data_IF_000421789653
#
_entry.id   IF_000421789653
#
_cell.length_a   1.000
_cell.length_b   1.000
_cell.length_c   1.000
_cell.angle_alpha   90.00
_cell.angle_beta   90.00
_cell.angle_gamma   90.00
#
_symmetry.space_group_name_H-M   'P 1'
#
loop_
_entity.id
_entity.type
_entity.pdbx_description
1 polymer ?
#
# COMPACT_ATOMS: atom_id res chain seq x y z
N UNK A 1 -33.34 8.67 -4.77
CA UNK A 1 -32.72 7.44 -4.86
C UNK A 1 -31.42 7.00 -5.74
N UNK A 2 -30.46 5.88 -5.90
CA UNK A 2 -29.38 6.02 -6.20
C UNK A 2 -28.95 6.12 -7.60
N UNK A 3 -30.03 5.64 -8.24
CA UNK A 3 -30.26 6.17 -9.76
C UNK A 3 -30.48 7.48 -10.22
N UNK A 4 -30.74 8.14 -9.41
CA UNK A 4 -30.69 10.13 -9.65
C UNK A 4 -29.51 10.23 -9.19
N UNK A 5 -29.35 10.34 -7.70
CA UNK A 5 -27.93 10.28 -7.36
C UNK A 5 -26.38 10.00 -8.73
N UNK A 6 -26.77 8.74 -9.04
CA UNK A 6 -25.71 8.48 -10.09
C UNK A 6 -25.75 9.33 -11.30
N UNK A 7 -27.17 9.53 -11.68
CA UNK A 7 -26.95 10.49 -13.08
C UNK A 7 -26.65 11.59 -12.94
N UNK A 8 -26.71 12.31 -11.46
CA UNK A 8 -26.71 13.85 -11.13
C UNK A 8 -25.07 13.74 -11.03
N UNK A 9 -24.30 13.05 -10.66
CA UNK A 9 -23.19 12.88 -10.07
C UNK A 9 -22.02 12.64 -11.40
N UNK A 10 -22.35 11.51 -12.45
CA UNK A 10 -21.42 10.76 -12.87
C UNK A 10 -22.30 10.73 -14.43
N UNK A 11 -24.00 11.23 -14.85
CA UNK A 11 -24.15 11.22 -16.20
C UNK A 11 -24.91 10.47 -16.68
N UNK A 12 -24.92 9.15 -15.54
CA UNK A 12 -25.55 7.77 -16.00
C UNK A 12 -26.13 7.38 -14.62
N UNK A 13 -27.58 6.49 -15.35
CA UNK A 13 -28.02 6.42 -14.49
C UNK A 13 -28.07 4.89 -13.97
N UNK A 14 -27.57 4.20 -14.27
CA UNK A 14 -26.83 2.43 -14.15
C UNK A 14 -26.51 2.41 -12.81
N UNK A 15 -27.09 1.42 -12.52
CA UNK A 15 -26.43 1.35 -10.71
C UNK A 15 -26.02 -0.18 -10.44
N UNK A 16 -25.34 -0.85 -9.85
CA UNK A 16 -25.06 -2.02 -9.31
C UNK A 16 -25.06 -2.73 -7.85
N UNK A 17 -25.31 -3.74 -7.60
CA UNK A 17 -25.27 -4.02 -6.06
C UNK A 17 -24.23 -4.82 -5.92
N UNK A 18 -23.31 -4.18 -4.42
CA UNK A 18 -22.08 -4.63 -3.99
C UNK A 18 -22.51 -5.70 -2.57
N UNK A 19 -21.89 -6.86 -2.34
CA UNK A 19 -22.31 -7.45 -0.95
C UNK A 19 -21.51 -6.09 -0.04
N UNK A 20 -22.32 -6.15 0.85
CA UNK A 20 -21.73 -5.08 2.11
C UNK A 20 -20.74 -6.06 3.14
N UNK A 21 -20.03 -6.02 3.53
CA UNK A 21 -18.99 -6.80 4.33
C UNK A 21 -19.35 -5.74 5.93
N UNK A 22 -19.77 -6.90 7.19
CA UNK A 22 -19.51 -6.03 7.96
C UNK A 22 -17.84 -6.45 8.74
N UNK A 23 -17.68 -4.90 9.63
CA UNK A 23 -16.49 -4.73 9.91
C UNK A 23 -15.43 -4.81 9.23
N UNK A 24 -15.69 -4.48 7.87
CA UNK A 24 -14.14 -5.02 7.16
C UNK A 24 -12.43 -4.59 7.28
N UNK A 25 -11.59 -5.38 6.92
CA UNK A 25 -10.57 -4.96 7.35
C UNK A 25 -10.27 -4.89 5.45
N UNK A 26 -9.49 -3.49 5.54
CA UNK A 26 -8.98 -3.09 4.18
C UNK A 26 -7.16 -3.90 4.30
N UNK A 27 -7.14 -4.80 3.19
CA UNK A 27 -6.05 -5.34 3.20
C UNK A 27 -5.43 -5.51 1.72
N UNK A 28 -4.15 -5.05 1.27
CA UNK A 28 -4.13 -5.03 0.08
C UNK A 28 -2.60 -5.83 -0.11
N UNK A 29 -2.45 -5.95 -1.72
CA UNK A 29 -1.59 -7.02 -1.99
C UNK A 29 -0.86 -6.01 -2.73
N UNK A 30 1.17 -5.85 -2.92
CA UNK A 30 1.66 -5.29 -3.57
C UNK A 30 1.95 -6.47 -4.39
N UNK A 31 1.62 -5.94 -5.99
CA UNK A 31 2.07 -6.85 -6.82
C UNK A 31 3.41 -5.77 -7.52
N UNK A 32 4.24 -6.35 -8.42
CA UNK A 32 5.50 -6.22 -9.15
C UNK A 32 5.31 -7.04 -10.63
N UNK A 33 5.45 -6.36 -11.61
CA UNK A 33 5.31 -6.72 -13.08
C UNK A 33 6.39 -6.53 -13.73
N UNK A 34 7.12 -7.12 -14.50
CA UNK A 34 7.91 -7.03 -16.04
C UNK A 34 7.06 -7.25 -17.45
N UNK A 35 7.90 -6.41 -18.11
CA UNK A 35 7.63 -6.50 -19.51
C UNK A 35 7.78 -7.95 -20.44
N UNK A 36 8.48 -9.11 -19.43
CA UNK A 36 8.43 -10.18 -19.98
C UNK A 36 7.64 -11.35 -19.53
N UNK A 37 6.46 -10.69 -18.34
CA UNK A 37 5.43 -11.60 -18.59
C UNK A 37 5.54 -12.18 -16.67
N UNK A 38 6.42 -11.65 -15.94
CA UNK A 38 7.11 -12.23 -14.62
C UNK A 38 6.42 -11.16 -13.77
N UNK A 39 5.25 -11.75 -12.77
CA UNK A 39 4.81 -11.32 -12.06
C UNK A 39 4.91 -11.63 -10.52
N UNK A 40 5.05 -11.25 -9.63
CA UNK A 40 5.19 -11.52 -8.03
C UNK A 40 4.13 -10.54 -7.47
N UNK A 41 3.96 -11.31 -6.19
CA UNK A 41 3.59 -10.81 -4.90
C UNK A 41 4.09 -10.17 -4.04
N UNK A 42 4.33 -9.25 -2.78
CA UNK A 42 5.06 -8.56 -2.48
C UNK A 42 4.75 -8.58 -1.14
N UNK A 43 4.02 -9.54 -0.57
CA UNK A 43 3.04 -9.46 0.79
C UNK A 43 2.44 -8.51 1.01
N UNK A 44 1.28 -8.67 1.64
CA UNK A 44 0.56 -7.47 2.40
C UNK A 44 0.98 -6.49 3.39
N UNK A 45 0.12 -5.40 3.10
CA UNK A 45 -0.82 -4.02 4.25
C UNK A 45 -1.33 -4.37 4.87
N UNK A 46 -1.64 -4.40 5.73
CA UNK A 46 -2.95 -4.11 6.74
C UNK A 46 -3.30 -2.48 6.56
N UNK A 47 -4.11 -1.66 5.89
CA UNK A 47 -4.25 -0.38 5.81
C UNK A 47 -5.84 -0.32 6.48
N UNK A 48 -6.68 -1.14 7.29
CA UNK A 48 -7.62 -0.37 8.12
C UNK A 48 -7.86 1.02 8.88
N UNK A 49 -6.95 1.52 9.35
CA UNK A 49 -7.02 2.61 10.26
C UNK A 49 -6.75 3.54 9.45
N UNK A 50 -8.43 3.90 9.16
CA UNK A 50 -8.40 5.02 8.23
C UNK A 50 -9.58 6.57 8.71
N UNK A 51 -9.52 7.47 8.47
CA UNK A 51 -10.41 8.55 8.42
C UNK A 51 -10.73 9.31 7.45
N UNK A 52 -12.27 8.68 6.70
CA UNK A 52 -12.81 9.00 5.52
C UNK A 52 -12.51 8.61 4.49
N UNK A 53 -12.19 7.53 4.42
CA UNK A 53 -11.43 6.39 3.32
C UNK A 53 -10.32 6.96 3.29
N UNK A 54 -9.58 7.75 4.06
CA UNK A 54 -8.15 8.32 3.89
C UNK A 54 -7.25 7.37 5.06
N UNK A 55 -6.03 6.13 4.23
CA UNK A 55 -5.39 5.25 5.14
C UNK A 55 -4.71 6.45 6.43
N UNK A 56 -4.42 6.15 7.45
CA UNK A 56 -3.63 7.10 8.29
C UNK A 56 -2.58 6.00 9.12
N UNK A 57 -2.61 4.82 9.28
CA UNK A 57 -1.88 4.17 10.02
C UNK A 57 -1.67 2.79 9.42
N UNK A 58 -0.87 2.25 8.51
CA UNK A 58 -0.63 1.02 7.60
C UNK A 58 0.39 0.76 8.35
N UNK A 59 0.31 -0.94 8.05
CA UNK A 59 1.72 -2.28 8.81
C UNK A 59 1.52 -3.42 8.00
N UNK A 60 3.01 -3.81 8.17
CA UNK A 60 3.07 -5.43 7.36
C UNK A 60 4.42 -5.72 8.22
N UNK A 61 3.72 -7.05 8.33
CA UNK A 61 2.53 -7.97 7.81
C UNK A 61 1.17 -7.66 8.26
N UNK A 62 0.16 -7.95 7.74
CA UNK A 62 -1.38 -7.54 8.43
C UNK A 62 -1.02 -8.87 10.08
N UNK A 63 -1.88 -8.41 11.02
CA UNK A 63 -1.64 -9.23 12.63
C UNK A 63 -3.18 -10.01 11.93
N UNK A 64 -4.15 -10.17 11.23
CA UNK A 64 -5.68 -10.36 11.15
C UNK A 64 -5.51 -11.59 10.54
N UNK A 65 -4.85 -11.42 9.03
CA UNK A 65 -4.97 -12.58 7.89
C UNK A 65 -4.13 -13.40 8.42
N UNK A 66 -4.26 -14.73 7.84
CA UNK A 66 -3.68 -16.41 8.22
C UNK A 66 -2.89 -16.12 7.02
N UNK A 67 -1.75 -17.27 7.06
CA UNK A 67 -0.95 -17.40 6.15
C UNK A 67 -1.32 -17.86 4.16
N UNK A 68 -2.86 -18.97 5.07
CA UNK A 68 -3.41 -19.13 3.79
C UNK A 68 -4.64 -18.33 3.03
N UNK A 69 -4.88 -17.15 3.82
CA UNK A 69 -5.52 -16.16 3.13
C UNK A 69 -4.45 -15.21 2.48
N UNK A 70 -3.71 -15.25 3.09
CA UNK A 70 -2.43 -14.64 2.51
C UNK A 70 -2.32 -14.51 1.22
N UNK A 71 -1.53 -16.10 1.36
CA UNK A 71 -1.64 -16.84 -0.02
C UNK A 71 -2.32 -16.61 -0.83
N UNK A 72 -3.69 -17.17 -0.41
CA UNK A 72 -5.13 -16.82 -1.38
C UNK A 72 -5.22 -15.75 -1.99
N UNK A 73 -4.91 -14.55 -1.46
CA UNK A 73 -4.95 -13.26 -1.84
C UNK A 73 -3.59 -12.65 -3.11
N UNK A 74 -2.36 -13.28 -2.81
CA UNK A 74 -1.33 -12.96 -3.30
C UNK A 74 -1.61 -13.76 -5.02
N UNK A 75 -2.20 -14.90 -4.83
CA UNK A 75 -2.37 -15.80 -5.85
C UNK A 75 -3.33 -14.54 -6.98
N UNK A 76 -4.34 -14.62 -6.61
CA UNK A 76 -4.87 -13.93 -6.88
C UNK A 76 -4.78 -12.37 -7.59
N UNK A 77 -4.39 -11.92 -6.64
CA UNK A 77 -3.74 -10.23 -7.16
C UNK A 77 -2.45 -10.77 -8.50
N UNK A 78 -1.62 -11.81 -8.20
CA UNK A 78 -0.93 -12.36 -9.32
C UNK A 78 -2.14 -12.59 -10.83
N UNK A 79 -3.08 -13.31 -10.48
CA UNK A 79 -3.74 -13.86 -12.06
C UNK A 79 -4.11 -12.44 -12.13
N UNK A 80 -5.28 -11.60 -11.43
CA UNK A 80 -5.29 -10.32 -11.95
C UNK A 80 -4.64 -9.35 -12.91
N UNK A 81 -3.40 -9.22 -11.92
CA UNK A 81 -1.96 -8.04 -13.20
C UNK A 81 -1.83 -9.16 -14.45
N UNK A 82 -1.78 -10.61 -14.46
CA UNK A 82 -1.18 -11.29 -15.63
C UNK A 82 -2.00 -10.83 -16.48
N UNK A 83 -3.30 -11.07 -16.09
CA UNK A 83 -4.69 -11.19 -16.98
C UNK A 83 -4.59 -9.87 -18.34
N UNK A 84 -4.17 -8.68 -17.33
CA UNK A 84 -4.03 -7.48 -17.54
C UNK A 84 -2.26 -7.04 -18.30
N UNK A 85 -2.18 -8.11 -18.33
CA UNK A 85 -0.12 -8.11 -18.83
C UNK A 85 0.15 -6.50 -18.03
N UNK A 86 0.11 -6.33 -16.62
CA UNK A 86 0.30 -5.69 -15.91
C UNK A 86 1.91 -5.55 -15.71
N UNK A 87 2.88 -3.90 -15.90
CA UNK A 87 3.76 -4.11 -15.95
C UNK A 87 4.34 -2.71 -14.30
N UNK A 88 5.39 -2.73 -14.23
CA UNK A 88 5.28 -1.88 -12.62
C UNK A 88 5.31 -2.49 -11.41
N UNK A 89 5.04 -1.76 -10.46
CA UNK A 89 4.36 -1.46 -9.02
C UNK A 89 3.03 -0.97 -9.47
N UNK A 90 2.43 -2.16 -8.57
CA UNK A 90 1.26 -2.27 -8.15
C UNK A 90 0.62 -2.70 -6.93
N UNK A 91 -0.77 -2.19 -6.78
CA UNK A 91 -1.49 -2.54 -5.52
C UNK A 91 -2.78 -3.10 -5.78
N UNK A 92 -2.88 -4.27 -5.00
CA UNK A 92 -4.51 -4.92 -5.75
C UNK A 92 -5.07 -4.63 -3.60
N UNK A 93 -6.04 -4.04 -3.57
CA UNK A 93 -6.59 -3.56 -3.08
C UNK A 93 -8.06 -4.97 -2.53
N UNK A 94 -8.35 -5.23 -1.34
CA UNK A 94 -9.32 -6.01 -0.79
C UNK A 94 -10.08 -5.63 0.53
N UNK A 95 -11.24 -6.28 0.60
CA UNK A 95 -12.39 -5.98 1.75
C UNK A 95 -11.82 -7.37 2.09
N UNK A 96 -11.73 -7.69 3.82
CA UNK A 96 -11.31 -8.56 4.11
C UNK A 96 -12.77 -8.70 5.55
N UNK A 97 -13.26 -9.98 5.32
CA UNK A 97 -14.57 -10.31 6.40
C UNK A 97 -13.71 -10.79 7.82
N UNK A 98 -14.24 -10.88 9.01
CA UNK A 98 -14.13 -11.72 9.99
C UNK A 98 -13.47 -12.92 9.58
N UNK A 99 -14.21 -13.94 8.86
CA UNK A 99 -14.49 -15.24 8.88
C UNK A 99 -12.70 -16.02 7.58
N UNK A 100 -12.34 -14.56 7.37
CA UNK A 100 -11.10 -14.32 5.83
C UNK A 100 -11.77 -14.86 4.98
N UNK A 101 -12.86 -14.02 4.54
CA UNK A 101 -13.52 -14.06 3.01
C UNK A 101 -13.17 -13.25 2.77
N UNK A 102 -12.72 -12.94 1.96
CA UNK A 102 -12.07 -11.60 1.14
C UNK A 102 -12.65 -10.95 -0.13
N UNK A 103 -12.42 -10.07 -0.75
CA UNK A 103 -13.49 -9.74 -2.07
C UNK A 103 -12.42 -8.78 -2.39
N UNK A 104 -12.38 -8.97 -3.82
CA UNK A 104 -11.36 -7.81 -4.34
C UNK A 104 -12.14 -6.39 -4.51
N UNK A 105 -11.20 -4.79 -4.38
CA UNK A 105 -12.38 -3.71 -3.99
C UNK A 105 -11.51 -3.26 -5.52
N UNK A 106 -10.38 -2.92 -5.67
CA UNK A 106 -9.71 -1.90 -6.84
C UNK A 106 -7.95 -2.44 -6.78
N UNK A 107 -7.77 -1.88 -8.29
CA UNK A 107 -6.67 -1.95 -8.58
C UNK A 107 -5.48 -0.27 -8.62
N UNK A 108 -4.57 -0.36 -8.04
CA UNK A 108 -3.84 0.84 -7.84
C UNK A 108 -2.95 0.85 -8.78
N UNK A 109 -2.63 1.36 -10.19
CA UNK A 109 -1.51 0.96 -10.88
C UNK A 109 -0.72 2.05 -10.95
N UNK A 110 -0.15 2.17 -9.75
CA UNK A 110 1.35 3.11 -8.98
C UNK A 110 1.60 2.61 -7.73
N UNK A 111 2.80 3.09 -7.64
CA UNK A 111 3.16 3.19 -6.03
C UNK A 111 2.41 3.92 -5.20
N UNK A 112 2.17 3.44 -3.99
CA UNK A 112 1.28 4.11 -3.29
C UNK A 112 2.45 4.39 -2.02
N UNK A 113 1.58 5.60 -0.58
CA UNK A 113 2.60 6.56 0.03
C UNK A 113 3.21 5.01 0.82
N UNK A 114 1.84 4.30 1.56
CA UNK A 114 2.30 2.85 2.18
C UNK A 114 3.47 2.08 2.15
N UNK A 115 4.24 2.07 0.30
CA UNK A 115 5.35 1.29 0.04
C UNK A 115 6.40 0.71 1.15
N UNK A 116 6.68 1.90 1.86
CA UNK A 116 7.71 1.21 2.29
C UNK A 116 7.77 0.09 3.86
N UNK A 117 6.49 -0.05 4.36
CA UNK A 117 6.37 -0.90 4.85
C UNK A 117 6.27 -2.08 4.06
N UNK A 118 6.29 -2.37 2.87
CA UNK A 118 6.72 -3.30 2.18
C UNK A 118 8.25 -3.65 1.78
N UNK A 119 8.64 -2.80 1.71
CA UNK A 119 10.39 -2.44 1.23
C UNK A 119 10.93 -3.11 2.85
N UNK A 120 10.25 -2.64 4.24
CA UNK A 120 11.12 -3.02 5.30
C UNK A 120 10.65 -4.35 5.28
N UNK A 121 9.46 -5.17 5.21
CA UNK A 121 9.63 -6.74 5.35
C UNK A 121 10.41 -7.44 4.14
N UNK A 122 10.56 -6.90 3.19
CA UNK A 122 10.66 -8.11 2.08
C UNK A 122 12.29 -7.47 1.92
N UNK A 123 12.78 -6.58 1.92
CA UNK A 123 14.47 -6.09 2.08
C UNK A 123 14.46 -5.67 0.92
N UNK A 124 13.42 -5.16 -0.46
CA UNK A 124 13.47 -4.44 -1.56
C UNK A 124 13.37 -3.06 -1.57
N UNK A 125 14.09 -2.73 -2.67
CA UNK A 125 13.68 -1.19 -3.00
C UNK A 125 12.96 -1.28 -4.50
N UNK A 126 11.46 -0.86 -3.82
CA UNK A 126 10.54 -0.95 -5.18
C UNK A 126 10.54 0.29 -6.30
N UNK A 127 11.14 1.23 -5.66
CA UNK A 127 11.36 2.39 -6.70
C UNK A 127 12.38 1.92 -7.96
N UNK A 128 13.66 1.67 -7.08
CA UNK A 128 14.97 0.89 -8.22
C UNK A 128 14.01 -0.22 -8.89
N UNK A 129 13.00 -1.12 -8.40
CA UNK A 129 12.96 -1.89 -9.23
C UNK A 129 11.90 -1.28 -10.41
N UNK A 130 11.06 -0.21 -9.88
CA UNK A 130 10.12 0.20 -10.98
C UNK A 130 11.07 0.47 -12.26
N UNK A 131 12.24 1.75 -11.60
CA UNK A 131 12.95 2.17 -13.13
C UNK A 131 13.69 0.38 -14.23
N UNK A 132 13.93 0.08 -13.31
CA UNK A 132 14.65 -1.29 -13.70
C UNK A 132 14.11 -2.21 -14.61
N UNK A 133 12.65 -1.96 -14.86
CA UNK A 133 11.50 -2.87 -15.29
C UNK A 133 11.01 -1.76 -16.43
N UNK A 134 10.86 -0.73 -16.31
CA UNK A 134 10.91 0.50 -17.18
C UNK A 134 12.23 1.03 -18.19
N UNK A 135 13.14 0.22 -17.60
CA UNK A 135 14.58 0.06 -18.66
C UNK A 135 14.09 -1.44 -19.77
N UNK A 136 13.73 -2.49 -19.11
CA UNK A 136 13.42 -3.37 -20.05
C UNK A 136 14.09 -4.36 -19.30
N UNK A 137 14.27 -4.37 -18.06
CA UNK A 137 15.08 -5.29 -17.24
C UNK A 137 13.75 -6.61 -16.92
N UNK A 138 13.84 -8.09 -16.50
CA UNK A 138 13.45 -8.90 -16.29
C UNK A 138 13.31 -8.39 -14.75
N UNK A 139 12.97 -8.70 -14.22
CA UNK A 139 12.09 -9.06 -12.75
C UNK A 139 13.96 -9.94 -11.94
N UNK A 140 14.19 -9.30 -11.07
CA UNK A 140 15.58 -9.90 -10.41
C UNK A 140 15.41 -11.07 -9.39
N UNK A 141 14.02 -10.94 -8.83
CA UNK A 141 13.20 -12.29 -8.28
C UNK A 141 12.29 -12.89 -9.15
N UNK A 142 11.92 -13.96 -8.58
CA UNK A 142 11.21 -14.75 -8.27
C UNK A 142 10.13 -14.84 -7.28
N UNK A 143 8.56 -15.53 -7.30
CA UNK A 143 8.21 -15.57 -6.05
C UNK A 143 8.55 -16.02 -4.73
N UNK A 144 9.95 -17.41 -5.20
CA UNK A 144 10.58 -18.12 -3.81
C UNK A 144 11.33 -16.99 -3.39
N UNK A 145 11.84 -16.21 -3.69
CA UNK A 145 12.94 -15.20 -3.16
C UNK A 145 11.94 -14.08 -2.40
N UNK A 146 10.85 -14.09 -3.03
CA UNK A 146 10.35 -13.29 -1.79
C UNK A 146 9.80 -13.31 0.09
N UNK A 147 10.54 -12.70 0.65
CA UNK A 147 10.99 -12.24 1.96
C UNK A 147 9.77 -11.98 2.86
N UNK A 148 9.73 -12.67 4.18
CA UNK A 148 8.66 -11.79 4.66
C UNK A 148 9.28 -11.52 6.25
N UNK A 149 9.82 -10.45 6.68
CA UNK A 149 11.09 -10.75 7.88
C UNK A 149 10.76 -9.67 8.22
N UNK A 150 10.69 -9.74 9.78
CA UNK A 150 10.53 -8.43 10.86
C UNK A 150 8.73 -7.77 10.43
N UNK A 151 8.56 -6.58 11.12
CA UNK A 151 7.64 -6.02 11.03
C UNK A 151 7.62 -4.16 10.80
N UNK A 152 6.46 -3.66 10.32
CA UNK A 152 6.80 -2.58 10.10
C UNK A 152 5.99 -1.73 10.05
N UNK A 153 5.67 -0.47 10.67
CA UNK A 153 3.90 0.28 10.76
C UNK A 153 4.58 1.67 10.05
N UNK A 154 3.80 2.26 9.65
CA UNK A 154 4.11 3.43 9.09
C UNK A 154 2.57 4.81 9.68
N UNK A 155 3.09 5.66 9.86
CA UNK A 155 2.12 6.90 10.18
C UNK A 155 1.83 7.64 9.29
N UNK A 156 1.01 8.20 8.65
CA UNK A 156 0.96 9.76 8.17
C UNK A 156 0.65 10.65 9.61
N UNK A 157 1.67 11.18 8.48
CA UNK A 157 1.74 13.04 10.11
C UNK A 157 1.02 13.86 8.95
N UNK A 158 -0.06 14.50 9.23
CA UNK A 158 -0.79 15.41 8.80
C UNK A 158 -0.92 16.88 9.18
N UNK A 159 -0.58 18.05 8.72
CA UNK A 159 -1.26 19.32 8.92
C UNK A 159 -2.67 19.69 9.27
N UNK A 160 -3.33 19.21 10.55
CA UNK A 160 -4.79 19.30 10.64
C UNK A 160 -5.26 20.01 11.90
N UNK A 161 -5.87 20.40 11.99
CA UNK A 161 -7.04 21.01 13.55
C UNK A 161 -7.79 20.20 13.33
N UNK A 162 -7.38 19.55 14.71
CA UNK A 162 -8.35 18.26 15.14
C UNK A 162 -9.90 19.29 15.85
N UNK A 163 -9.71 20.56 16.26
CA UNK A 163 -10.86 21.12 16.63
C UNK A 163 -11.87 21.69 15.88
N UNK A 164 -11.26 21.86 14.39
CA UNK A 164 -12.16 22.21 13.17
C UNK A 164 -12.30 21.07 12.44
N UNK A 165 -12.73 20.06 12.90
CA UNK A 165 -13.14 18.93 12.15
C UNK A 165 -12.13 18.01 10.95
N UNK A 166 -10.54 18.73 11.64
CA UNK A 166 -9.31 17.96 10.67
C UNK A 166 -9.50 18.71 9.61
N UNK A 167 -9.89 19.87 9.57
CA UNK A 167 -9.72 21.01 8.80
C UNK A 167 -7.98 21.02 8.50
N UNK A 168 -7.62 21.16 6.80
CA UNK A 168 -6.45 21.25 6.58
C UNK A 168 -5.70 22.26 7.32
N UNK A 169 -4.94 22.69 8.16
CA UNK A 169 -4.20 23.65 8.51
C UNK A 169 -2.90 24.45 7.85
N UNK A 170 -2.88 25.35 6.88
CA UNK A 170 -1.60 25.81 6.07
C UNK A 170 -0.96 26.71 6.91
N UNK A 171 0.28 27.35 6.73
CA UNK A 171 0.76 28.05 7.30
C UNK A 171 2.07 27.91 7.34
N UNK A 172 3.17 28.54 7.63
CA UNK A 172 4.70 28.37 8.28
C UNK A 172 4.66 27.53 9.37
N UNK A 173 5.34 26.43 8.99
CA UNK A 173 5.77 25.48 10.33
C UNK A 173 7.15 26.08 11.20
N UNK A 174 6.43 26.94 12.77
CA UNK A 174 7.32 27.66 13.17
C UNK A 174 8.54 26.76 13.85
N UNK A 175 8.28 25.15 14.21
CA UNK A 175 9.10 24.29 14.84
C UNK A 175 9.02 22.35 13.97
N UNK A 176 9.58 21.72 13.18
CA UNK A 176 9.55 20.83 13.07
C UNK A 176 10.82 19.83 13.21
N UNK A 177 10.59 18.87 14.10
CA UNK A 177 11.33 18.17 14.73
C UNK A 177 10.93 16.65 14.58
N UNK A 178 11.33 15.92 13.67
CA UNK A 178 10.95 14.55 13.89
C UNK A 178 11.88 13.76 14.25
N UNK A 179 11.57 12.46 14.34
CA UNK A 179 12.42 11.78 15.06
C UNK A 179 13.90 11.56 14.34
N UNK A 180 15.11 11.26 15.13
CA UNK A 180 15.94 10.89 14.31
C UNK A 180 15.88 9.48 13.22
N UNK A 181 16.10 9.94 12.17
CA UNK A 181 16.23 8.72 11.06
C UNK A 181 18.17 7.85 11.36
N UNK A 182 17.29 6.46 11.58
CA UNK A 182 18.17 5.44 11.55
C UNK A 182 18.13 4.50 10.33
N UNK A 183 17.03 4.21 9.53
CA UNK A 183 16.89 3.67 7.91
C UNK A 183 16.99 4.76 6.83
N UNK A 184 18.10 4.32 5.93
CA UNK A 184 17.95 5.37 4.82
C UNK A 184 17.18 4.72 3.87
N UNK A 185 16.69 5.22 3.16
CA UNK A 185 15.47 4.96 1.80
C UNK A 185 15.96 4.17 0.80
N UNK A 186 17.12 3.54 1.01
CA UNK A 186 17.95 2.73 0.30
C UNK A 186 17.83 1.67 1.28
N UNK A 187 18.27 1.53 2.29
CA UNK A 187 18.65 0.08 3.20
C UNK A 187 18.48 -1.46 2.19
N UNK A 188 19.38 -1.33 1.86
CA UNK A 188 19.66 -2.86 1.05
C UNK A 188 19.99 -4.16 2.08
N UNK A 189 19.32 -4.66 2.41
CA UNK A 189 19.24 -5.99 3.38
C UNK A 189 19.19 -7.24 2.08
N UNK A 190 20.29 -7.25 1.72
CA UNK A 190 20.64 -7.96 0.61
C UNK A 190 20.93 -9.50 1.38
N UNK A 191 21.31 -9.21 2.57
CA UNK A 191 22.04 -9.85 3.61
C UNK A 191 21.66 -10.15 5.04
N UNK A 192 19.87 -10.02 4.90
CA UNK A 192 19.23 -10.68 5.75
C UNK A 192 19.51 -10.29 7.48
N UNK A 193 18.35 -9.81 8.17
CA UNK A 193 18.14 -9.64 9.45
C UNK A 193 17.17 -8.81 9.25
N UNK A 194 15.79 -8.25 10.41
CA UNK A 194 15.30 -7.46 11.05
C UNK A 194 16.56 -6.65 11.59
N UNK A 195 16.71 -5.30 10.80
CA UNK A 195 16.95 -3.83 10.92
C UNK A 195 15.32 -2.94 11.76
N UNK A 196 15.74 -2.77 13.32
CA UNK A 196 14.57 -1.94 14.01
C UNK A 196 15.30 -0.95 13.33
N UNK A 197 14.74 0.29 13.12
CA UNK A 197 14.89 1.51 12.48
C UNK A 197 13.52 2.72 12.10
N UNK A 198 14.04 3.75 11.92
CA UNK A 198 13.15 4.82 11.65
C UNK A 198 13.47 5.48 10.39
N UNK A 199 12.42 5.51 9.25
CA UNK A 199 12.20 6.25 8.70
C UNK A 199 11.80 7.19 8.52
N UNK A 200 11.94 8.58 7.75
CA UNK A 200 11.32 9.63 7.26
C UNK A 200 11.26 10.25 6.31
N UNK A 201 10.16 9.53 5.65
CA UNK A 201 9.59 10.40 4.78
C UNK A 201 9.13 11.76 4.71
N UNK A 202 9.60 13.21 4.18
CA UNK A 202 9.04 14.11 4.48
C UNK A 202 9.27 15.33 3.04
N UNK A 203 8.64 15.88 2.94
CA UNK A 203 8.04 17.31 1.97
C UNK A 203 8.07 18.64 2.50
N UNK A 204 8.39 18.97 3.98
CA UNK A 204 8.55 20.32 4.90
C UNK A 204 10.06 20.22 5.54
N UNK A 205 9.74 21.09 5.95
CA UNK A 205 11.04 21.16 7.25
C UNK A 205 11.08 22.48 7.58
N UNK A 206 12.03 23.17 8.97
CA UNK A 206 11.60 24.00 10.11
C UNK A 206 11.81 25.23 9.35
N UNK A 207 10.99 25.96 9.65
CA UNK A 207 10.09 27.29 9.32
C UNK A 207 9.99 27.55 7.15
N UNK A 208 9.66 25.78 6.90
CA UNK A 208 8.93 26.18 5.47
C UNK A 208 7.10 25.96 5.47
N UNK A 209 6.56 26.74 4.08
CA UNK A 209 5.42 27.48 4.26
C UNK A 209 4.58 26.19 3.64
#
# INVERSE_FOLDING_TARGET
SCRNEARNSFGDDRVFIEKYVLEPRHIEIQVLGDSHGNVVYLNERECSIQRRHQKVIEEAPSPFISDATRKAMGEQAVALAKAVKYQSAGTVEFVVGKDQDFYFLEMNTRLQVEHPVTECITGLDLVELMIRVAAGEKLPITQADVKREGWAIECRINAEDPFRNFLPSTGRLVKYQPPAQTLEASVRTLQGGPIGGVRVDTGVYDGGE
#
